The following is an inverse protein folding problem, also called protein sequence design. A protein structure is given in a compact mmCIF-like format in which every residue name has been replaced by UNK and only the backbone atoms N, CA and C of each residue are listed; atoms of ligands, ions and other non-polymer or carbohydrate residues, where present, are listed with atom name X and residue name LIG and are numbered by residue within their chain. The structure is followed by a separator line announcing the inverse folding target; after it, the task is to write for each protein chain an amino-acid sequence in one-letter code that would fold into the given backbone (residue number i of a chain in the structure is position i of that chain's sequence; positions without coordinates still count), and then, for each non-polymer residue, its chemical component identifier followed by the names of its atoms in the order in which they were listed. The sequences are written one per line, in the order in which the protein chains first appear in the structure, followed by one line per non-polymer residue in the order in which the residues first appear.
data_IF_270259447068
#
_entry.id   IF_270259447068
#
_cell.length_a   1.000
_cell.length_b   1.000
_cell.length_c   1.000
_cell.angle_alpha   90.00
_cell.angle_beta   90.00
_cell.angle_gamma   90.00
#
_symmetry.space_group_name_H-M   'P 1'
#
loop_
_entity.id
_entity.type
_entity.pdbx_description
1 polymer ?
#
# COMPACT_ATOMS: atom_id res chain seq x y z
N UNK A 1 67.97 8.36 65.28
CA UNK A 1 67.41 8.28 63.85
C UNK A 1 66.23 7.78 63.91
N UNK A 2 65.31 8.84 64.02
CA UNK A 2 63.96 8.72 64.09
C UNK A 2 63.29 8.93 62.34
N UNK A 3 62.65 8.10 61.65
CA UNK A 3 62.10 8.38 60.58
C UNK A 3 60.57 8.76 61.00
N UNK A 4 60.42 9.82 60.05
CA UNK A 4 58.85 10.59 59.97
C UNK A 4 58.37 9.68 58.86
N UNK A 5 57.29 9.29 59.09
CA UNK A 5 56.45 8.97 58.01
C UNK A 5 55.43 9.67 57.92
N UNK A 6 55.48 9.86 56.13
CA UNK A 6 54.55 11.01 55.84
C UNK A 6 53.35 10.17 55.24
N UNK A 7 52.13 10.43 55.44
CA UNK A 7 50.98 9.79 55.19
C UNK A 7 50.42 10.84 54.58
N UNK A 8 50.01 10.67 52.93
CA UNK A 8 49.60 11.75 52.21
C UNK A 8 47.97 10.83 51.80
N UNK A 9 47.48 11.60 52.43
CA UNK A 9 45.40 11.26 52.24
C UNK A 9 45.45 11.92 51.02
N UNK A 10 44.58 11.04 49.79
CA UNK A 10 44.52 11.62 48.32
C UNK A 10 42.87 11.87 48.69
N UNK A 11 42.25 12.86 48.34
CA UNK A 11 41.03 12.94 48.71
C UNK A 11 40.48 12.90 47.22
N UNK A 12 39.19 12.25 46.62
CA UNK A 12 38.64 11.90 45.17
C UNK A 12 37.62 12.48 45.26
N UNK A 13 37.95 13.85 44.73
CA UNK A 13 36.60 14.70 44.56
C UNK A 13 35.67 13.90 43.63
N UNK A 14 34.59 13.47 44.04
CA UNK A 14 33.69 12.51 42.62
C UNK A 14 32.55 13.68 42.50
N UNK A 15 32.69 14.34 41.29
CA UNK A 15 31.49 15.29 40.81
C UNK A 15 30.58 14.77 39.99
N UNK A 16 29.06 14.65 40.61
CA UNK A 16 28.15 13.79 40.58
C UNK A 16 27.72 14.64 39.27
N UNK A 17 27.53 14.26 38.00
CA UNK A 17 27.10 14.94 36.88
C UNK A 17 25.54 14.39 36.88
N UNK A 18 24.99 15.36 37.55
CA UNK A 18 23.66 15.54 37.20
C UNK A 18 22.67 15.73 36.05
N UNK A 19 22.64 14.92 35.25
CA UNK A 19 22.15 14.57 33.94
C UNK A 19 20.17 15.43 33.96
N UNK A 20 20.12 17.01 33.69
CA UNK A 20 19.21 17.21 33.66
C UNK A 20 18.86 17.05 32.40
N UNK A 21 17.47 16.26 32.17
CA UNK A 21 16.73 15.75 31.19
C UNK A 21 16.20 17.33 31.03
N UNK A 22 16.22 17.62 29.51
CA UNK A 22 15.00 18.92 29.35
C UNK A 22 13.82 18.85 29.26
N UNK A 23 13.45 19.93 30.27
CA UNK A 23 11.56 19.32 30.02
C UNK A 23 11.21 19.70 28.57
N UNK A 24 10.26 18.11 28.57
CA UNK A 24 9.76 17.83 26.89
C UNK A 24 8.84 19.15 26.72
N UNK A 25 8.92 19.94 25.35
CA UNK A 25 8.56 21.05 25.06
C UNK A 25 6.91 20.75 25.28
N UNK A 26 6.18 21.68 25.17
CA UNK A 26 4.71 21.01 25.26
C UNK A 26 4.01 20.70 23.83
N UNK A 27 3.50 19.40 23.83
CA UNK A 27 3.13 19.01 22.10
C UNK A 27 2.31 20.02 21.83
N UNK A 28 2.93 20.60 21.03
CA UNK A 28 1.96 21.45 19.61
C UNK A 28 0.58 21.25 19.65
N UNK A 29 -0.58 21.50 20.12
CA UNK A 29 -1.55 21.25 19.64
C UNK A 29 -2.30 21.38 18.20
N UNK A 30 -2.75 20.58 17.44
CA UNK A 30 -3.20 20.87 16.65
C UNK A 30 -4.20 21.58 16.28
N UNK A 31 -3.87 22.97 15.59
CA UNK A 31 -5.17 23.49 14.78
C UNK A 31 -6.33 22.79 14.00
N UNK A 32 -7.65 22.99 14.70
CA UNK A 32 -9.04 22.59 14.38
C UNK A 32 -9.40 22.70 12.90
N UNK A 33 -8.94 23.26 11.82
CA UNK A 33 -8.76 23.53 10.77
C UNK A 33 -8.10 22.25 10.00
N UNK A 34 -6.77 22.05 10.65
CA UNK A 34 -6.00 20.94 9.89
C UNK A 34 -6.37 19.31 10.51
N UNK A 35 -6.79 19.40 11.48
CA UNK A 35 -7.77 18.07 12.47
C UNK A 35 -8.41 17.62 11.36
N UNK A 36 -9.62 18.58 10.47
CA UNK A 36 -10.60 18.23 9.74
C UNK A 36 -10.19 17.86 8.79
N UNK A 37 -9.11 18.95 7.90
CA UNK A 37 -8.38 18.67 6.75
C UNK A 37 -7.92 16.93 6.73
N UNK A 38 -7.51 16.55 7.62
CA UNK A 38 -6.90 15.45 7.86
C UNK A 38 -8.19 14.25 7.79
N UNK A 39 -8.84 14.40 8.51
CA UNK A 39 -10.61 13.32 9.10
C UNK A 39 -11.00 13.28 7.48
N UNK A 40 -11.81 14.87 7.30
CA UNK A 40 -12.25 14.61 5.61
C UNK A 40 -11.46 13.95 4.36
N UNK A 41 -9.63 13.99 4.39
CA UNK A 41 -9.08 13.22 3.88
C UNK A 41 -9.07 11.35 4.11
N UNK A 42 -8.96 10.94 5.76
CA UNK A 42 -9.80 9.78 6.46
C UNK A 42 -10.87 9.29 5.82
N UNK A 43 -11.90 10.30 5.55
CA UNK A 43 -13.19 9.58 5.24
C UNK A 43 -12.49 9.34 3.91
N UNK A 44 -12.18 10.40 2.81
CA UNK A 44 -11.89 10.31 0.94
C UNK A 44 -11.81 8.42 1.08
N UNK A 45 -10.42 8.19 1.53
CA UNK A 45 -9.51 7.11 2.11
C UNK A 45 -10.69 5.67 2.04
N UNK A 46 -11.18 5.76 3.49
CA UNK A 46 -12.35 4.69 4.07
C UNK A 46 -13.15 4.40 3.19
N UNK A 47 -14.09 5.22 2.21
CA UNK A 47 -14.94 5.36 1.17
C UNK A 47 -14.19 4.25 -0.20
N UNK A 48 -13.17 5.06 -0.46
CA UNK A 48 -12.25 4.59 -1.74
C UNK A 48 -11.78 2.76 -1.14
N UNK A 49 -12.04 2.57 -0.19
CA UNK A 49 -11.57 1.38 0.24
C UNK A 49 -13.04 0.65 0.00
N UNK A 50 -14.05 1.13 0.74
CA UNK A 50 -15.82 0.49 0.97
C UNK A 50 -16.12 0.19 -0.79
N UNK A 51 -15.86 1.21 -1.70
CA UNK A 51 -16.15 0.92 -3.26
C UNK A 51 -16.72 -0.21 -3.51
N UNK A 52 -17.43 -0.40 -4.80
CA UNK A 52 -17.50 -1.65 -5.59
C UNK A 52 -16.17 -1.72 -6.14
N UNK A 53 -15.52 -2.72 -6.09
CA UNK A 53 -14.37 -3.32 -6.58
C UNK A 53 -13.22 -2.93 -6.17
N UNK A 54 -13.37 -2.81 -4.98
CA UNK A 54 -12.29 -1.96 -4.18
C UNK A 54 -11.71 -3.43 -3.22
N UNK A 55 -10.87 -2.95 -2.67
CA UNK A 55 -9.48 -4.05 -2.22
C UNK A 55 -10.42 -4.85 -0.71
N UNK A 56 -11.68 -4.77 -0.39
CA UNK A 56 -12.64 -5.05 0.57
C UNK A 56 -13.19 -6.00 -0.47
N UNK A 57 -13.80 -6.35 -1.46
CA UNK A 57 -14.07 -6.99 -2.16
C UNK A 57 -13.52 -8.28 -2.85
N UNK A 58 -12.17 -8.37 -2.99
CA UNK A 58 -11.41 -9.33 -3.60
C UNK A 58 -11.40 -10.53 -3.15
N UNK A 59 -11.69 -11.26 -4.36
CA UNK A 59 -12.55 -12.82 -3.45
C UNK A 59 -11.40 -14.09 -4.55
N UNK A 60 -10.32 -13.49 -5.38
CA UNK A 60 -9.48 -14.33 -6.02
C UNK A 60 -8.68 -13.69 -6.98
N UNK A 61 -7.36 -14.19 -7.19
CA UNK A 61 -5.95 -13.96 -7.91
C UNK A 61 -5.80 -15.09 -8.64
N UNK A 62 -6.10 -15.29 -9.98
CA UNK A 62 -5.86 -16.39 -10.62
C UNK A 62 -4.52 -15.84 -11.88
N UNK A 63 -3.42 -16.92 -12.15
CA UNK A 63 -2.60 -16.54 -12.71
C UNK A 63 -2.76 -17.65 -14.42
N UNK A 64 -3.44 -16.81 -15.29
CA UNK A 64 -3.85 -17.70 -16.30
C UNK A 64 -2.63 -18.30 -17.17
N UNK A 65 -2.60 -19.24 -17.77
CA UNK A 65 -1.64 -20.03 -18.46
C UNK A 65 -1.95 -19.32 -20.27
N UNK A 66 -0.87 -19.45 -21.37
CA UNK A 66 -1.78 -19.38 -22.35
C UNK A 66 -2.57 -20.39 -23.14
N UNK A 67 -3.15 -19.62 -24.18
CA UNK A 67 -4.19 -20.46 -24.32
C UNK A 67 -5.56 -20.81 -23.65
N UNK A 68 -6.11 -21.37 -23.72
CA UNK A 68 -7.95 -21.10 -23.31
C UNK A 68 -7.90 -21.85 -21.48
N UNK A 69 -8.43 -20.93 -20.71
CA UNK A 69 -8.47 -20.98 -19.26
C UNK A 69 -10.03 -20.92 -18.79
N UNK A 70 -10.75 -21.98 -18.69
CA UNK A 70 -12.49 -22.27 -18.51
C UNK A 70 -12.52 -21.57 -16.73
N UNK A 71 -13.52 -21.07 -16.84
CA UNK A 71 -13.47 -20.83 -15.35
C UNK A 71 -15.11 -20.75 -14.76
N UNK A 72 -15.40 -20.13 -13.52
CA UNK A 72 -16.75 -20.84 -12.94
C UNK A 72 -16.24 -21.25 -11.18
N UNK A 73 -17.35 -22.20 -10.83
CA UNK A 73 -17.40 -22.48 -9.74
C UNK A 73 -17.07 -24.24 -9.87
N UNK A 74 -17.22 -24.37 -10.84
CA UNK A 74 -17.16 -25.95 -11.52
C UNK A 74 -15.68 -26.77 -10.72
N UNK A 75 -15.64 -27.42 -10.36
CA UNK A 75 -13.81 -27.93 -9.86
C UNK A 75 -13.04 -28.86 -11.01
N UNK A 76 -13.75 -28.46 -12.24
CA UNK A 76 -13.68 -28.94 -13.61
C UNK A 76 -13.04 -27.54 -14.44
N UNK A 77 -13.24 -26.63 -13.67
CA UNK A 77 -12.93 -25.36 -14.42
C UNK A 77 -11.43 -25.11 -14.54
N UNK A 78 -9.91 -24.73 -15.19
CA UNK A 78 -8.71 -23.82 -15.05
C UNK A 78 -8.81 -23.17 -13.81
N UNK A 79 -10.37 -22.25 -14.15
CA UNK A 79 -9.92 -21.35 -12.93
C UNK A 79 -11.37 -21.67 -12.04
N UNK A 80 -10.44 -22.23 -10.98
CA UNK A 80 -12.18 -22.62 -9.97
C UNK A 80 -12.36 -21.50 -8.84
N UNK A 81 -13.55 -20.35 -9.20
CA UNK A 81 -14.09 -19.59 -8.27
C UNK A 81 -14.12 -19.92 -6.69
N UNK A 82 -13.88 -19.32 -5.90
CA UNK A 82 -14.30 -19.95 -4.34
C UNK A 82 -15.69 -19.82 -4.35
N UNK A 83 -16.35 -21.19 -3.18
CA UNK A 83 -17.29 -21.52 -2.95
C UNK A 83 -18.44 -21.17 -2.62
N UNK A 84 -18.00 -19.69 -1.72
CA UNK A 84 -19.10 -18.69 -1.58
C UNK A 84 -19.62 -18.55 -3.17
N UNK A 85 -19.30 -18.20 -3.72
CA UNK A 85 -19.73 -17.64 -5.08
C UNK A 85 -20.59 -18.49 -6.04
N UNK A 86 -20.67 -20.18 -5.74
CA UNK A 86 -22.11 -20.68 -5.92
C UNK A 86 -23.36 -20.21 -5.89
N UNK A 87 -23.47 -20.46 -7.00
CA UNK A 87 -25.18 -19.76 -6.96
C UNK A 87 -25.26 -18.89 -8.03
N UNK A 88 -24.45 -17.61 -8.18
CA UNK A 88 -24.32 -16.31 -8.46
C UNK A 88 -23.92 -16.64 -9.90
N UNK A 89 -23.90 -17.62 -10.55
CA UNK A 89 -24.16 -17.95 -11.74
C UNK A 89 -24.13 -19.32 -12.12
N UNK A 90 -23.73 -19.76 -13.41
CA UNK A 90 -23.62 -21.42 -13.71
C UNK A 90 -22.39 -21.82 -13.84
N UNK A 91 -22.08 -22.60 -12.96
CA UNK A 91 -20.77 -23.50 -12.94
C UNK A 91 -20.00 -23.45 -13.66
N UNK A 92 -19.86 -23.26 -15.04
CA UNK A 92 -18.84 -23.06 -15.86
C UNK A 92 -19.67 -22.09 -16.79
N UNK A 93 -18.93 -20.58 -16.66
CA UNK A 93 -19.15 -19.37 -16.49
C UNK A 93 -18.93 -18.98 -18.28
N UNK A 94 -17.64 -19.32 -18.67
CA UNK A 94 -17.74 -19.45 -20.13
C UNK A 94 -15.80 -19.97 -20.08
N UNK A 95 -14.83 -19.05 -20.73
CA UNK A 95 -13.64 -19.54 -21.07
C UNK A 95 -12.79 -18.10 -21.13
N UNK A 96 -11.07 -17.98 -20.91
CA UNK A 96 -10.40 -16.75 -20.91
C UNK A 96 -9.52 -16.83 -21.79
N UNK A 97 -9.24 -16.79 -23.22
CA UNK A 97 -8.02 -17.10 -24.11
C UNK A 97 -6.66 -15.81 -23.79
N UNK A 98 -5.65 -16.25 -23.72
CA UNK A 98 -4.52 -15.74 -23.27
C UNK A 98 -3.84 -15.76 -24.92
N UNK A 99 -3.93 -15.12 -25.48
CA UNK A 99 -2.66 -15.32 -26.98
C UNK A 99 -1.51 -13.86 -26.76
N UNK A 100 -0.85 -14.47 -25.82
CA UNK A 100 0.66 -13.63 -25.69
C UNK A 100 1.45 -13.63 -26.87
N UNK A 101 1.18 -13.80 -27.92
CA UNK A 101 2.12 -13.36 -29.07
C UNK A 101 1.29 -12.55 -29.47
N UNK A 102 -0.49 -12.24 -29.66
CA UNK A 102 -0.91 -11.42 -30.54
C UNK A 102 -1.32 -9.83 -28.79
N UNK A 103 -1.05 -10.02 -27.73
CA UNK A 103 -1.27 -9.71 -26.24
C UNK A 103 -2.51 -9.61 -26.21
N UNK A 104 -3.08 -10.05 -26.51
CA UNK A 104 -4.82 -10.11 -26.58
C UNK A 104 -5.13 -10.97 -25.48
N UNK A 105 -6.34 -10.64 -25.04
CA UNK A 105 -7.30 -11.32 -24.12
C UNK A 105 -8.29 -11.49 -24.38
N UNK A 106 -9.30 -12.51 -24.80
CA UNK A 106 -10.74 -12.63 -25.41
C UNK A 106 -11.16 -13.69 -24.45
N UNK A 107 -12.34 -13.21 -23.78
CA UNK A 107 -13.14 -13.48 -23.19
C UNK A 107 -14.65 -14.27 -24.13
N UNK A 108 -14.65 -15.63 -23.69
CA UNK A 108 -16.20 -16.62 -24.19
C UNK A 108 -16.90 -16.73 -23.28
N UNK A 109 -17.86 -16.27 -23.41
CA UNK A 109 -19.56 -16.80 -22.56
C UNK A 109 -19.97 -18.10 -22.68
N UNK A 110 -20.24 -18.99 -21.40
CA UNK A 110 -21.09 -19.61 -22.32
C UNK A 110 -22.31 -19.98 -22.50
N UNK A 111 -22.95 -20.71 -23.26
CA UNK A 111 -24.11 -20.35 -23.65
C UNK A 111 -25.41 -20.11 -22.93
N UNK A 112 -26.47 -19.11 -23.18
CA UNK A 112 -27.06 -18.62 -22.29
C UNK A 112 -26.76 -17.69 -20.92
N UNK A 113 -25.30 -17.68 -20.99
CA UNK A 113 -25.16 -16.74 -19.81
C UNK A 113 -24.33 -15.03 -21.10
N UNK A 114 -24.83 -14.06 -19.73
CA UNK A 114 -24.57 -12.84 -20.31
C UNK A 114 -24.14 -11.86 -19.21
N UNK A 115 -23.38 -11.36 -18.91
CA UNK A 115 -22.16 -10.34 -18.57
C UNK A 115 -22.75 -8.83 -18.62
N UNK A 116 -22.36 -7.80 -17.65
CA UNK A 116 -22.31 -6.61 -18.85
C UNK A 116 -20.74 -6.43 -17.96
N UNK A 117 -20.63 -5.18 -19.15
CA UNK A 117 -19.55 -4.37 -19.14
C UNK A 117 -19.79 -2.99 -19.57
N UNK A 118 -18.92 -1.85 -18.37
CA UNK A 118 -19.43 -0.64 -18.50
C UNK A 118 -20.84 0.05 -18.65
N UNK A 119 -21.68 -1.67 -17.70
CA UNK A 119 -22.82 -1.19 -17.53
C UNK A 119 -23.77 -2.01 -18.94
N UNK A 120 -23.19 -2.16 -19.61
CA UNK A 120 -24.23 -2.58 -20.73
C UNK A 120 -24.08 -4.04 -20.64
N UNK A 121 -25.08 -4.92 -21.25
CA UNK A 121 -25.31 -6.53 -21.05
C UNK A 121 -24.25 -6.71 -22.71
N UNK A 122 -23.64 -8.21 -22.83
CA UNK A 122 -23.06 -8.71 -23.76
C UNK A 122 -23.39 -10.28 -23.25
N UNK A 123 -23.56 -10.53 -24.78
CA UNK A 123 -22.97 -12.19 -24.53
C UNK A 123 -22.03 -12.64 -25.71
N UNK A 124 -21.78 -14.36 -25.84
CA UNK A 124 -20.68 -14.65 -26.91
C UNK A 124 -19.18 -14.26 -26.65
N UNK A 125 -18.83 -13.93 -27.24
CA UNK A 125 -17.01 -13.22 -27.46
C UNK A 125 -16.71 -11.46 -27.46
N UNK A 126 -16.08 -11.33 -26.30
CA UNK A 126 -15.49 -10.37 -26.41
C UNK A 126 -14.05 -9.69 -25.89
N UNK A 127 -12.99 -9.24 -26.88
CA UNK A 127 -11.41 -9.03 -26.31
C UNK A 127 -11.96 -8.11 -25.08
N UNK A 128 -10.98 -8.15 -24.20
CA UNK A 128 -10.37 -7.20 -23.44
C UNK A 128 -9.15 -6.65 -23.13
N UNK A 129 -10.31 -5.42 -22.37
CA UNK A 129 -8.63 -4.41 -22.77
C UNK A 129 -8.20 -4.85 -20.87
N UNK A 130 -7.23 -4.97 -20.74
CA UNK A 130 -6.27 -4.39 -19.47
C UNK A 130 -5.17 -3.36 -19.12
N UNK A 131 -5.53 -2.18 -19.85
CA UNK A 131 -4.15 -1.25 -19.85
C UNK A 131 -5.10 -0.64 -18.69
N UNK A 132 -3.87 0.10 -17.40
CA UNK A 132 -4.20 0.53 -16.36
C UNK A 132 -5.50 1.33 -16.24
N UNK A 133 -5.01 2.24 -17.37
CA UNK A 133 -5.52 3.70 -17.48
C UNK A 133 -7.09 3.57 -18.09
N UNK A 134 -7.28 2.34 -18.77
CA UNK A 134 -8.38 1.77 -19.37
C UNK A 134 -8.86 0.04 -19.90
N UNK A 135 -8.60 -0.33 -18.23
CA UNK A 135 -9.27 -1.64 -18.74
C UNK A 135 -10.70 -1.91 -18.39
N UNK A 136 -11.40 -2.61 -19.12
CA UNK A 136 -12.54 -3.33 -18.94
C UNK A 136 -12.84 -4.34 -17.50
N UNK A 137 -13.80 -3.72 -16.89
CA UNK A 137 -14.40 -4.57 -16.20
C UNK A 137 -15.27 -5.09 -16.37
N UNK A 138 -15.70 -6.47 -15.99
CA UNK A 138 -16.87 -7.38 -16.41
C UNK A 138 -17.91 -7.57 -15.17
N UNK A 139 -18.96 -8.37 -15.22
CA UNK A 139 -19.45 -8.46 -14.16
C UNK A 139 -20.80 -9.54 -14.43
N UNK A 140 -21.05 -10.39 -13.81
CA UNK A 140 -22.06 -10.69 -13.69
C UNK A 140 -22.82 -10.87 -12.05
N UNK A 141 -24.18 -10.80 -11.85
CA UNK A 141 -24.54 -10.25 -10.73
C UNK A 141 -23.49 -9.09 -9.83
N UNK A 142 -23.05 -10.31 -8.61
CA UNK A 142 -22.43 -9.36 -7.91
C UNK A 142 -20.76 -9.86 -7.77
N UNK A 143 -20.55 -10.42 -8.86
CA UNK A 143 -19.20 -10.88 -9.14
C UNK A 143 -18.68 -9.94 -9.89
N UNK A 144 -17.65 -9.25 -10.25
CA UNK A 144 -16.58 -8.32 -11.29
C UNK A 144 -15.41 -9.18 -11.53
N UNK A 145 -15.00 -8.86 -12.46
CA UNK A 145 -13.49 -9.36 -12.67
C UNK A 145 -12.80 -8.72 -13.84
N UNK A 146 -11.77 -7.95 -13.65
CA UNK A 146 -10.47 -7.40 -14.87
C UNK A 146 -9.39 -8.22 -15.01
N UNK A 147 -8.83 -7.83 -16.00
CA UNK A 147 -7.44 -8.37 -16.57
C UNK A 147 -6.62 -7.56 -15.68
N UNK A 148 -5.16 -8.14 -15.23
CA UNK A 148 -4.10 -7.66 -15.05
C UNK A 148 -3.06 -8.30 -16.12
N UNK A 149 -2.06 -7.21 -16.71
CA UNK A 149 -0.77 -8.07 -17.32
C UNK A 149 0.40 -7.59 -16.51
N UNK A 150 1.62 -8.32 -16.53
CA UNK A 150 2.31 -7.82 -15.26
C UNK A 150 3.75 -8.48 -15.63
N UNK A 151 4.41 -8.29 -16.33
CA UNK A 151 5.79 -8.89 -16.58
C UNK A 151 5.31 -10.45 -17.48
N UNK A 152 4.76 -9.49 -19.01
CA UNK A 152 4.25 -11.20 -19.75
C UNK A 152 2.96 -11.70 -19.03
N UNK A 153 3.07 -11.88 -17.83
CA UNK A 153 2.33 -12.73 -16.86
C UNK A 153 1.11 -11.96 -17.05
N UNK A 154 -0.39 -12.92 -17.62
CA UNK A 154 -1.74 -12.49 -17.39
C UNK A 154 -2.47 -12.80 -16.33
N UNK A 155 -3.11 -12.44 -15.42
CA UNK A 155 -3.66 -12.40 -14.31
C UNK A 155 -5.54 -12.28 -14.32
N UNK A 156 -6.20 -12.82 -13.84
CA UNK A 156 -7.65 -12.56 -13.44
C UNK A 156 -7.46 -11.80 -12.34
N UNK A 157 -8.35 -11.09 -12.02
CA UNK A 157 -8.89 -10.13 -10.54
C UNK A 157 -10.21 -10.64 -10.62
N UNK A 158 -10.78 -11.42 -9.89
CA UNK A 158 -12.29 -11.60 -9.15
C UNK A 158 -12.20 -10.45 -8.18
N UNK A 159 -13.30 -10.07 -7.93
CA UNK A 159 -14.05 -9.30 -7.01
C UNK A 159 -15.41 -9.96 -6.57
N UNK A 160 -15.92 -9.83 -5.55
CA UNK A 160 -16.85 -10.17 -5.08
C UNK A 160 -17.36 -8.77 -4.00
N UNK A 161 -18.72 -7.88 -4.90
CA UNK A 161 -18.72 -6.73 -4.22
C UNK A 161 -19.91 -7.38 -3.52
N UNK A 162 -20.25 -8.34 -2.50
CA UNK A 162 -21.49 -8.55 -1.29
C UNK A 162 -20.23 -9.40 -0.20
N UNK A 163 -18.96 -9.16 -0.42
CA UNK A 163 -18.01 -9.88 0.21
C UNK A 163 -18.29 -9.45 1.91
N UNK A 164 -18.52 -10.84 2.71
CA UNK A 164 -18.48 -10.54 3.95
C UNK A 164 -17.13 -9.85 4.71
N UNK A 165 -15.96 -9.68 4.35
CA UNK A 165 -15.10 -8.88 4.85
C UNK A 165 -15.59 -7.61 4.16
N UNK A 166 -16.45 -7.21 3.22
CA UNK A 166 -16.71 -5.74 3.01
C UNK A 166 -17.41 -5.32 3.91
N UNK A 167 -19.01 -6.39 4.01
CA UNK A 167 -19.77 -6.01 4.87
C UNK A 167 -19.81 -6.18 6.08
N UNK A 168 -18.63 -6.38 6.57
CA UNK A 168 -17.82 -6.42 8.17
C UNK A 168 -17.28 -5.68 8.24
N UNK A 169 -16.32 -5.02 7.36
CA UNK A 169 -15.17 -4.26 7.72
C UNK A 169 -15.83 -2.99 8.95
N UNK A 170 -14.52 -3.23 10.47
CA UNK A 170 -14.86 -2.30 11.25
C UNK A 170 -14.55 -0.58 10.86
N UNK A 171 -14.16 -0.31 9.75
CA UNK A 171 -13.56 0.81 9.77
C UNK A 171 -11.84 0.59 9.86
N UNK A 172 -11.37 1.64 9.43
CA UNK A 172 -9.88 2.32 9.29
C UNK A 172 -9.99 2.64 11.19
N UNK A 173 -8.43 1.98 11.63
CA UNK A 173 -7.84 2.71 12.50
C UNK A 173 -7.17 3.89 12.28
N UNK A 174 -6.82 4.65 13.14
CA UNK A 174 -6.05 5.69 13.14
C UNK A 174 -4.87 6.57 14.52
N UNK A 175 -4.18 6.93 14.03
CA UNK A 175 -3.51 7.69 15.50
C UNK A 175 -4.30 8.92 15.88
N UNK A 176 -4.78 9.95 16.37
CA UNK A 176 -4.44 10.86 16.75
C UNK A 176 -3.87 11.35 15.89
N UNK A 177 -4.30 12.98 15.34
CA UNK A 177 -3.78 13.71 14.50
C UNK A 177 -2.61 14.42 15.56
N UNK A 178 -1.43 14.41 14.61
CA UNK A 178 -0.07 14.94 15.77
C UNK A 178 0.21 15.87 14.39
N UNK A 179 0.54 17.45 14.70
CA UNK A 179 1.32 18.33 14.06
C UNK A 179 3.10 17.97 14.06
N UNK A 180 3.63 17.13 15.10
CA UNK A 180 4.97 16.93 14.97
C UNK A 180 5.18 16.13 13.87
N UNK A 181 4.70 15.62 13.53
CA UNK A 181 4.51 14.44 12.47
C UNK A 181 3.94 14.89 10.90
N UNK A 182 4.01 16.62 10.85
CA UNK A 182 3.67 16.89 9.37
C UNK A 182 5.78 17.95 9.68
N UNK A 183 6.67 17.37 8.69
CA UNK A 183 7.76 18.08 8.94
C UNK A 183 7.86 18.65 7.07
N UNK A 184 8.66 19.82 7.33
CA UNK A 184 9.42 20.23 6.32
C UNK A 184 10.25 19.21 5.68
N UNK A 185 10.35 19.11 3.92
CA UNK A 185 11.04 18.07 3.01
C UNK A 185 11.28 18.79 1.97
N UNK A 186 12.80 18.56 2.01
CA UNK A 186 13.32 18.72 0.90
C UNK A 186 13.41 17.86 0.00
N UNK A 187 12.94 18.12 -1.53
CA UNK A 187 13.11 17.58 -2.92
C UNK A 187 14.56 17.08 -3.31
N UNK A 188 15.08 16.12 -3.16
CA UNK A 188 16.30 16.01 -4.42
C UNK A 188 16.38 14.94 -5.14
N UNK A 189 16.58 15.80 -6.68
CA UNK A 189 16.66 14.63 -7.70
C UNK A 189 17.08 13.88 -7.84
N UNK A 190 17.40 12.63 -8.47
CA UNK A 190 18.23 12.08 -9.20
C UNK A 190 18.78 12.06 -10.28
N UNK A 191 19.57 11.41 -11.37
CA UNK A 191 19.93 11.68 -12.62
C UNK A 191 18.87 11.37 -12.81
N UNK A 192 18.74 11.34 -14.48
CA UNK A 192 17.35 10.81 -14.93
C UNK A 192 17.87 9.26 -15.38
N UNK A 193 16.69 8.39 -15.14
CA UNK A 193 16.87 6.94 -15.43
C UNK A 193 17.10 5.94 -14.07
N UNK A 194 17.90 6.70 -13.52
CA UNK A 194 17.44 6.01 -11.74
C UNK A 194 16.24 4.75 -11.55
N UNK A 195 16.81 4.24 -11.66
CA UNK A 195 15.42 3.01 -10.64
C UNK A 195 15.70 2.11 -9.48
N UNK A 196 15.16 1.71 -8.70
CA UNK A 196 14.95 0.88 -7.40
C UNK A 196 14.69 -0.71 -7.99
N UNK A 197 15.13 -1.75 -7.20
CA UNK A 197 14.66 -3.09 -7.23
C UNK A 197 13.55 -3.33 -5.85
N UNK A 198 12.89 -3.37 -6.27
CA UNK A 198 11.33 -3.34 -5.52
C UNK A 198 10.93 -4.61 -5.34
N UNK A 199 10.97 -5.05 -4.17
CA UNK A 199 10.37 -6.92 -3.95
C UNK A 199 9.15 -6.46 -3.24
N UNK A 200 8.15 -7.25 -3.46
CA UNK A 200 6.95 -7.14 -3.23
C UNK A 200 6.41 -8.35 -2.19
N UNK A 201 5.43 -8.68 -1.61
CA UNK A 201 5.04 -9.35 -0.11
C UNK A 201 5.09 -10.86 -1.03
N UNK A 202 5.53 -10.98 -2.13
CA UNK A 202 5.53 -12.40 -2.53
C UNK A 202 6.73 -13.01 -3.43
N UNK A 203 7.50 -11.93 -2.99
CA UNK A 203 8.98 -12.51 -3.73
C UNK A 203 9.38 -11.91 -4.62
N UNK A 204 8.30 -11.35 -6.08
CA UNK A 204 8.75 -10.99 -6.86
C UNK A 204 9.53 -9.59 -7.30
N UNK A 205 9.93 -9.64 -7.83
CA UNK A 205 11.56 -8.25 -8.13
C UNK A 205 10.95 -7.15 -9.33
N UNK A 206 10.88 -6.26 -9.19
CA UNK A 206 10.35 -5.27 -10.06
C UNK A 206 11.48 -3.90 -10.17
N UNK A 207 11.39 -3.64 -11.24
CA UNK A 207 12.60 -2.23 -11.51
C UNK A 207 11.73 -1.00 -11.67
N UNK A 208 11.59 -0.51 -10.44
CA UNK A 208 10.93 1.27 -10.25
C UNK A 208 11.33 2.46 -10.65
N UNK A 209 11.04 3.02 -11.28
CA UNK A 209 11.58 4.43 -11.61
C UNK A 209 11.73 5.33 -10.19
N UNK A 210 12.99 5.97 -9.90
CA UNK A 210 13.13 6.66 -8.82
C UNK A 210 13.80 7.89 -9.26
N UNK A 211 12.84 8.74 -9.15
CA UNK A 211 12.60 10.53 -10.09
C UNK A 211 13.84 11.44 -8.72
N UNK A 212 13.69 10.74 -7.43
CA UNK A 212 14.84 11.23 -6.23
C UNK A 212 14.23 11.07 -5.31
N UNK A 213 14.70 11.52 -4.50
CA UNK A 213 14.27 11.48 -2.49
C UNK A 213 14.19 12.53 -1.59
N UNK A 214 13.54 12.59 -0.32
CA UNK A 214 13.26 13.68 0.29
C UNK A 214 14.03 13.59 1.17
N UNK A 215 14.33 14.41 1.62
CA UNK A 215 15.42 14.94 2.65
C UNK A 215 14.15 15.69 3.92
N UNK A 216 14.76 15.41 5.00
CA UNK A 216 13.94 16.04 6.14
C UNK A 216 14.14 15.49 7.89
N UNK A 217 14.03 16.59 8.53
CA UNK A 217 14.02 16.09 10.13
C UNK A 217 12.62 15.60 11.29
N UNK A 218 13.08 14.32 11.57
CA UNK A 218 12.17 14.20 12.39
C UNK A 218 12.95 13.72 13.92
N UNK A 219 11.99 14.46 14.91
CA UNK A 219 12.71 14.08 16.08
C UNK A 219 14.40 14.50 16.48
N UNK A 220 14.45 15.38 15.89
CA UNK A 220 15.82 16.25 15.95
C UNK A 220 16.50 15.20 15.19
N UNK A 221 16.42 14.36 14.18
CA UNK A 221 16.97 13.75 13.57
C UNK A 221 16.78 13.41 11.97
N UNK A 222 17.76 13.49 10.67
CA UNK A 222 18.01 13.61 9.66
C UNK A 222 17.69 12.66 9.08
N UNK A 223 16.87 12.13 7.77
CA UNK A 223 16.22 11.10 7.09
C UNK A 223 16.37 11.74 5.38
N UNK A 224 16.35 10.21 4.92
CA UNK A 224 15.73 10.19 3.77
C UNK A 224 14.85 9.16 3.38
N UNK A 225 14.27 9.05 2.39
CA UNK A 225 13.35 8.42 1.74
C UNK A 225 12.98 8.56 0.06
N UNK A 226 13.32 7.56 -0.27
CA UNK A 226 13.51 7.67 -2.26
C UNK A 226 12.03 7.18 -2.61
N UNK A 227 11.97 8.08 -3.42
CA UNK A 227 10.25 8.41 -4.25
C UNK A 227 9.90 7.13 -5.27
N UNK A 228 9.03 6.13 -5.22
CA UNK A 228 8.91 5.04 -6.09
C UNK A 228 7.82 5.47 -6.52
N UNK A 229 8.34 4.78 -8.10
CA UNK A 229 7.46 5.17 -9.21
C UNK A 229 7.50 6.96 -10.04
N UNK A 230 7.00 6.59 -10.78
CA UNK A 230 7.01 8.17 -11.75
C UNK A 230 5.52 8.70 -12.01
N UNK A 231 4.52 8.83 -11.11
CA UNK A 231 3.83 9.57 -10.62
C UNK A 231 3.78 10.87 -11.02
N UNK A 232 2.47 12.07 -11.21
CA UNK A 232 2.41 13.33 -11.04
C UNK A 232 2.74 13.72 -9.94
N UNK A 233 2.93 12.85 -8.60
CA UNK A 233 2.82 12.95 -7.20
C UNK A 233 4.52 12.65 -6.50
N UNK A 234 4.62 11.99 -5.73
CA UNK A 234 5.19 11.52 -5.14
C UNK A 234 4.66 9.75 -4.20
N UNK A 235 5.00 8.87 -4.15
CA UNK A 235 4.87 7.94 -3.88
C UNK A 235 5.60 7.10 -3.28
N UNK A 236 5.66 7.07 -1.84
CA UNK A 236 6.70 6.33 -0.69
C UNK A 236 5.71 5.30 -0.11
N UNK A 237 6.95 3.78 0.16
CA UNK A 237 6.52 3.00 0.16
C UNK A 237 7.70 2.50 1.86
N UNK A 238 6.94 3.12 3.28
CA UNK A 238 7.90 2.79 3.87
C UNK A 238 7.87 2.10 5.20
N UNK A 239 8.45 1.74 6.30
CA UNK A 239 8.51 1.01 7.12
C UNK A 239 9.15 2.15 8.22
N UNK A 240 8.30 1.89 9.82
CA UNK A 240 9.07 2.98 11.02
C UNK A 240 9.24 1.63 12.05
N UNK A 241 9.56 2.40 13.21
CA UNK A 241 9.32 1.35 14.70
C UNK A 241 8.20 1.03 15.18
N UNK A 242 6.68 1.60 14.53
CA UNK A 242 5.65 1.07 14.71
C UNK A 242 4.95 0.14 13.48
N UNK A 243 6.01 -0.59 12.47
CA UNK A 243 5.55 -1.58 11.59
C UNK A 243 6.07 -3.04 12.52
N UNK A 244 4.63 -3.75 12.36
CA UNK A 244 4.77 -4.84 13.40
C UNK A 244 4.47 -4.78 15.01
N UNK A 245 3.84 -4.08 15.13
CA UNK A 245 3.22 -3.49 16.84
C UNK A 245 2.57 -2.89 16.62
N UNK A 246 1.98 -1.53 16.02
CA UNK A 246 0.69 -1.06 15.94
C UNK A 246 0.86 -0.60 14.70
N UNK A 247 1.23 -0.95 13.59
CA UNK A 247 1.00 -0.78 12.11
C UNK A 247 1.54 -2.05 11.36
N UNK A 248 0.77 -1.70 10.41
CA UNK A 248 1.16 -2.97 9.15
C UNK A 248 2.89 -3.49 9.20
N UNK A 249 2.73 -4.30 9.48
CA UNK A 249 4.34 -4.63 9.12
C UNK A 249 5.34 -4.77 7.98
N UNK A 250 4.39 -5.21 6.97
CA UNK A 250 5.45 -5.25 5.39
C UNK A 250 5.85 -3.62 5.17
N UNK A 251 5.02 -3.08 5.30
CA UNK A 251 5.26 -1.24 4.86
C UNK A 251 3.77 -0.84 4.52
N UNK A 252 4.24 0.42 4.87
CA UNK A 252 2.73 1.89 5.18
C UNK A 252 3.56 2.64 3.85
N UNK A 253 2.19 3.45 3.15
CA UNK A 253 1.56 3.90 1.71
C UNK A 253 1.76 5.58 2.49
N UNK A 254 2.71 6.45 1.60
CA UNK A 254 2.41 7.78 1.92
C UNK A 254 2.64 8.43 0.40
N UNK A 255 1.57 9.22 0.12
CA UNK A 255 1.04 10.02 -1.08
C UNK A 255 0.91 11.48 -0.84
N UNK A 256 1.98 12.03 -1.88
CA UNK A 256 2.13 13.56 -1.90
C UNK A 256 1.26 13.69 -3.31
N UNK A 257 -0.10 14.86 -3.27
CA UNK A 257 -0.38 14.47 -4.50
C UNK A 257 0.66 15.45 -5.48
N UNK A 258 1.32 16.27 -5.39
CA UNK A 258 2.06 17.22 -6.30
C UNK A 258 3.49 16.95 -6.05
N UNK A 259 4.31 16.77 -7.25
CA UNK A 259 6.09 16.47 -6.88
C UNK A 259 5.98 18.16 -6.52
N UNK A 260 6.95 18.41 -5.93
CA UNK A 260 7.66 19.88 -5.83
C UNK A 260 8.92 19.95 -6.78
N UNK A 261 8.95 20.69 -6.91
CA UNK A 261 10.46 21.83 -8.19
C UNK A 261 11.56 21.45 -7.47
N UNK A 262 12.71 20.51 -8.44
CA UNK A 262 13.99 20.39 -7.67
C UNK A 262 14.46 21.12 -6.36
N UNK A 263 14.84 20.56 -5.36
CA UNK A 263 15.30 20.88 -3.82
C UNK A 263 14.16 22.29 -3.59
N UNK A 264 13.18 22.16 -3.96
CA UNK A 264 11.67 23.02 -3.04
C UNK A 264 11.87 22.08 -2.03
N UNK A 265 11.15 22.97 -1.03
CA UNK A 265 10.92 22.46 0.40
C UNK A 265 9.18 22.43 0.36
N UNK A 266 8.37 21.31 0.99
CA UNK A 266 7.36 21.07 1.32
C UNK A 266 6.73 20.61 2.72
N UNK A 267 5.56 20.47 2.59
CA UNK A 267 5.01 19.55 3.87
C UNK A 267 4.73 18.30 3.66
N UNK A 268 5.78 17.32 4.24
CA UNK A 268 5.64 15.96 4.38
C UNK A 268 4.43 15.32 5.55
N UNK A 269 3.60 14.89 5.04
CA UNK A 269 2.75 14.68 6.49
C UNK A 269 2.29 13.47 6.71
N UNK A 270 3.11 13.08 7.76
CA UNK A 270 3.17 11.25 7.99
C UNK A 270 1.39 11.17 8.47
N UNK A 271 1.07 11.89 9.11
CA UNK A 271 -0.84 12.10 9.60
C UNK A 271 -1.76 11.10 8.39
N UNK A 272 -1.30 11.68 7.03
CA UNK A 272 -1.54 11.03 5.91
C UNK A 272 -1.01 9.51 5.15
N UNK A 273 -0.10 8.84 6.52
CA UNK A 273 0.51 7.54 5.71
C UNK A 273 -1.19 6.42 6.29
N UNK A 274 -0.98 5.44 5.13
CA UNK A 274 -2.13 4.33 5.67
C UNK A 274 -0.99 3.27 4.86
N UNK A 275 -2.50 1.89 5.13
CA UNK A 275 -1.99 0.68 4.60
C UNK A 275 -2.17 0.53 3.46
N UNK A 276 -1.30 -0.66 2.74
CA UNK A 276 -1.56 -0.67 1.62
C UNK A 276 -2.66 -2.19 1.13
N UNK A 277 -2.92 -2.11 0.27
CA UNK A 277 -3.92 -3.31 -0.54
C UNK A 277 -4.03 -4.57 0.68
N UNK A 278 -2.43 -5.26 0.81
CA UNK A 278 -2.23 -6.74 1.11
C UNK A 278 -2.70 -6.43 2.93
N UNK A 279 -2.70 -5.39 3.71
CA UNK A 279 -3.46 -4.91 4.78
C UNK A 279 -4.81 -5.55 4.76
N UNK A 280 -5.79 -5.61 3.68
CA UNK A 280 -6.87 -5.82 3.67
C UNK A 280 -6.96 -7.05 2.73
N UNK A 281 -6.40 -7.47 2.23
CA UNK A 281 -6.87 -8.68 1.08
C UNK A 281 -5.42 -9.52 0.62
N UNK A 282 -5.48 -10.72 1.14
CA UNK A 282 -4.27 -11.71 0.31
C UNK A 282 -4.53 -11.85 -1.31
N UNK A 283 -4.89 -11.60 -1.79
CA UNK A 283 -4.98 -11.71 -3.16
C UNK A 283 -4.71 -10.26 -4.31
N UNK A 284 -3.73 -9.33 -3.50
CA UNK A 284 -3.07 -8.23 -3.89
C UNK A 284 -0.95 -8.55 -3.50
N UNK A 285 -0.50 -8.02 -4.02
CA UNK A 285 0.67 -7.46 -4.27
C UNK A 285 1.52 -6.63 -3.78
N UNK A 286 1.59 -6.07 -2.82
CA UNK A 286 2.41 -4.94 -2.37
C UNK A 286 3.65 -4.80 -2.27
N UNK A 287 4.41 -3.33 -2.73
CA UNK A 287 5.97 -3.52 -2.79
C UNK A 287 6.18 -3.23 -1.18
N UNK A 288 7.54 -4.02 -0.77
CA UNK A 288 8.10 -3.55 0.33
C UNK A 288 8.89 -2.26 -0.07
N UNK A 289 9.10 -1.68 1.51
CA UNK A 289 9.86 -0.28 1.12
C UNK A 289 11.88 -0.96 0.83
N UNK A 290 11.99 0.11 0.35
CA UNK A 290 13.56 0.13 -0.22
C UNK A 290 14.32 0.49 1.38
N UNK A 291 15.75 -0.04 1.23
CA UNK A 291 16.91 -0.46 2.35
C UNK A 291 16.23 1.57 3.02
N UNK A 292 16.66 2.31 2.34
CA UNK A 292 16.48 3.97 2.40
C UNK A 292 15.06 4.59 3.07
N UNK A 293 13.92 3.67 2.52
CA UNK A 293 12.57 4.14 3.01
C UNK A 293 12.23 3.62 4.55
N UNK A 294 13.24 2.79 5.42
CA UNK A 294 13.27 1.92 6.62
C UNK A 294 13.90 3.32 7.71
N UNK A 295 12.60 3.60 8.44
CA UNK A 295 13.20 4.64 9.31
C UNK A 295 13.38 4.19 10.66
N UNK A 296 14.68 4.46 11.24
CA UNK A 296 14.79 4.22 12.88
C UNK A 296 14.35 4.55 13.85
N UNK A 297 12.71 5.35 13.36
CA UNK A 297 12.49 5.90 14.06
C UNK A 297 10.48 5.45 14.52
N UNK A 298 9.95 5.89 15.48
CA UNK A 298 8.49 5.58 15.73
C UNK A 298 7.95 6.26 15.33
N UNK A 299 6.98 6.50 14.26
CA UNK A 299 6.23 7.21 13.53
C UNK A 299 4.66 7.15 14.09
N UNK A 300 4.60 7.48 15.33
CA UNK A 300 2.61 7.19 15.95
C UNK A 300 1.55 8.37 15.02
N UNK A 301 1.77 8.62 13.35
CA UNK A 301 1.06 9.32 13.32
C UNK A 301 0.05 8.06 11.74
N UNK A 302 -0.92 8.75 11.17
CA UNK A 302 -1.24 8.05 10.08
C UNK A 302 -2.56 6.40 10.55
N UNK A 303 -2.09 5.58 10.06
CA UNK A 303 -3.32 4.22 9.91
C UNK A 303 -2.45 3.75 10.65
N UNK A 304 -3.36 2.70 11.57
CA UNK A 304 -2.79 1.88 12.63
C UNK A 304 -3.33 0.31 11.91
N UNK A 305 -2.59 -1.22 11.92
CA UNK A 305 -3.24 -2.10 11.84
C UNK A 305 -4.00 -2.83 12.51
N UNK A 306 -5.25 -3.15 11.94
CA UNK A 306 -5.95 -4.36 12.79
C UNK A 306 -5.66 -5.71 11.87
N UNK A 307 -5.98 -6.83 12.25
CA UNK A 307 -5.61 -8.02 11.32
C UNK A 307 -7.11 -8.10 11.37
N UNK A 308 -7.75 -8.23 9.90
CA UNK A 308 -9.41 -8.53 9.54
C UNK A 308 -9.78 -10.31 9.98
N UNK A 309 -10.07 -10.55 10.83
CA UNK A 309 -10.33 -12.00 11.35
C UNK A 309 -11.14 -13.32 9.81
#
# INVERSE_FOLDING_TARGET
MKFLSIVATLSVLVSSFTLSAAPNAPAKTAEPEYVDAINQWRDSVEKSLRRDNGWLTLAGRFIMKPGVNTFGTAPTNDIVFPAELKGTGPDVIGSITVDAAKKSVTLRLAEGVSMTSGGQPFTGERTLKYDPANRDWVSLGRISMHIIERDGRYVLRLADNESMVRKNFPGRLWYGVNPAFKVNAKFVPYPPGKKLSIVNVIDEVSEEPCPGYVEFTLKGRKYKMDVVGEDEGMFFVMRDGTSGDTTYRPSRFLYVDKKPKPNETFQLDFNKTYNPPCAFSEFTTCPLPPEQNILKTRIEAGEKYRKLG
#
